data_IF_551403282766
#
_entry.id   IF_551403282766
#
_cell.length_a   1.000
_cell.length_b   1.000
_cell.length_c   1.000
_cell.angle_alpha   90.00
_cell.angle_beta   90.00
_cell.angle_gamma   90.00
#
_symmetry.space_group_name_H-M   'P 1'
#
loop_
_entity.id
_entity.type
_entity.pdbx_description
1 polymer ?
#
# COMPACT_ATOMS: atom_id res chain seq x y z
N UNK A 1 -3.16 -6.67 11.13
CA UNK A 1 -3.62 -7.72 10.10
C UNK A 1 -2.70 -9.21 11.24
N UNK A 2 -3.68 -10.12 11.27
CA UNK A 2 -3.57 -11.33 11.58
C UNK A 2 -2.44 -12.45 10.36
N UNK A 3 -2.73 -12.27 9.26
CA UNK A 3 -1.50 -13.09 8.76
C UNK A 3 -0.67 -12.68 8.23
N UNK A 4 0.13 -11.55 8.13
CA UNK A 4 1.26 -11.09 8.64
C UNK A 4 1.86 -11.41 10.20
N UNK A 5 1.05 -11.16 10.87
CA UNK A 5 1.58 -11.62 12.22
C UNK A 5 1.72 -13.46 12.34
N UNK A 6 0.86 -14.11 11.65
CA UNK A 6 0.79 -15.26 11.53
C UNK A 6 2.47 -15.92 10.83
N UNK A 7 2.45 -14.96 9.99
CA UNK A 7 4.12 -15.45 9.11
C UNK A 7 4.88 -15.29 9.76
N UNK A 8 5.15 -14.20 11.04
CA UNK A 8 6.19 -13.85 11.70
C UNK A 8 6.74 -12.38 11.08
N UNK A 9 5.95 -12.00 10.37
CA UNK A 9 6.63 -10.83 9.99
C UNK A 9 5.99 -8.99 10.38
N UNK A 10 5.79 -9.85 11.90
CA UNK A 10 5.19 -7.96 12.34
C UNK A 10 6.49 -7.31 12.96
N UNK A 11 6.33 -5.99 12.56
CA UNK A 11 7.54 -4.58 12.75
C UNK A 11 7.85 -4.79 14.60
N UNK A 12 6.96 -4.85 15.20
CA UNK A 12 7.87 -5.06 16.78
C UNK A 12 7.03 -3.61 16.98
N UNK A 13 7.11 -2.66 18.24
CA UNK A 13 7.39 -1.55 18.81
C UNK A 13 8.52 -1.35 19.41
N UNK A 14 8.39 0.13 19.48
CA UNK A 14 9.83 0.67 20.70
C UNK A 14 11.07 0.50 19.92
N UNK A 15 11.99 0.34 20.19
CA UNK A 15 13.63 0.52 19.75
C UNK A 15 13.98 -0.65 19.03
N UNK A 16 13.25 -1.23 18.50
CA UNK A 16 13.05 -2.58 17.69
C UNK A 16 12.74 -2.29 16.96
N UNK A 17 11.32 -1.03 16.40
CA UNK A 17 10.50 -1.35 15.53
C UNK A 17 11.10 -1.32 13.89
N UNK A 18 10.89 -2.29 13.24
CA UNK A 18 11.57 -2.02 11.45
C UNK A 18 10.19 -1.12 10.76
N UNK A 19 11.43 -0.19 10.16
CA UNK A 19 9.98 0.65 9.71
C UNK A 19 9.75 0.13 7.91
N UNK A 20 8.32 0.13 7.78
CA UNK A 20 7.49 -0.54 6.58
C UNK A 20 7.42 0.34 5.91
N UNK A 21 7.42 0.64 5.02
CA UNK A 21 7.46 1.24 3.48
C UNK A 21 6.17 0.19 2.54
N UNK A 22 5.30 0.91 2.44
CA UNK A 22 3.72 -0.13 1.91
C UNK A 22 3.67 0.59 0.62
N UNK A 23 3.51 0.01 -0.39
CA UNK A 23 3.26 0.18 -1.57
C UNK A 23 1.97 -0.41 -1.99
N UNK A 24 0.45 0.61 -2.30
CA UNK A 24 -0.79 0.14 -2.70
C UNK A 24 -1.17 0.86 -3.90
N UNK A 25 -0.90 -0.45 -4.53
CA UNK A 25 -1.92 -0.39 -6.30
C UNK A 25 -2.97 -1.01 -6.22
N UNK A 26 -4.01 0.03 -6.85
CA UNK A 26 -5.03 -0.33 -7.39
C UNK A 26 -5.50 0.45 -8.62
N UNK A 27 -7.09 0.37 -9.00
CA UNK A 27 -7.90 0.68 -10.07
C UNK A 27 -8.84 1.53 -9.93
N UNK A 28 -9.36 1.52 -7.96
CA UNK A 28 -10.26 2.87 -8.00
C UNK A 28 -9.76 2.95 -6.56
N UNK A 29 -9.73 4.81 -6.26
CA UNK A 29 -9.29 5.15 -4.99
C UNK A 29 -10.58 5.29 -4.22
N UNK A 30 -10.67 5.43 -3.02
CA UNK A 30 -11.15 5.97 -1.92
C UNK A 30 -10.66 6.95 -1.14
N UNK A 31 -11.49 7.24 -0.24
CA UNK A 31 -11.33 8.90 0.69
C UNK A 31 -10.27 8.69 1.68
N UNK A 32 -8.96 8.85 1.39
CA UNK A 32 -8.06 8.88 2.46
C UNK A 32 -7.73 9.98 3.44
N UNK A 33 -7.98 9.77 4.63
CA UNK A 33 -7.77 10.19 5.70
C UNK A 33 -6.26 9.74 6.61
N UNK A 34 -5.84 11.07 7.06
CA UNK A 34 -4.44 10.17 7.57
C UNK A 34 -4.53 9.17 8.93
N UNK A 35 -6.05 9.51 9.81
CA UNK A 35 -6.57 8.29 9.97
C UNK A 35 -6.05 6.92 9.44
N UNK A 36 -7.13 6.99 8.84
CA UNK A 36 -7.17 5.37 7.90
C UNK A 36 -6.19 5.20 7.56
N UNK A 37 -5.33 5.83 6.75
CA UNK A 37 -3.69 5.71 6.40
C UNK A 37 -3.10 5.24 7.47
N UNK A 38 -2.69 5.88 8.58
CA UNK A 38 -2.03 5.02 9.53
C UNK A 38 -2.58 3.93 10.39
N UNK A 39 -3.88 3.66 10.22
CA UNK A 39 -4.87 2.57 10.49
C UNK A 39 -4.22 1.20 9.63
N UNK A 40 -3.87 1.59 8.86
CA UNK A 40 -4.16 0.36 7.85
C UNK A 40 -2.63 0.06 8.20
N UNK A 41 -1.81 1.39 8.05
CA UNK A 41 -0.28 1.29 7.93
C UNK A 41 -0.13 0.30 9.49
N UNK A 42 -0.58 0.41 10.38
CA UNK A 42 -0.57 -0.28 11.99
C UNK A 42 -1.05 -1.88 11.73
N UNK A 43 -2.33 -1.83 11.14
CA UNK A 43 -2.86 -3.41 10.52
C UNK A 43 -1.23 -4.21 9.73
N UNK A 44 -1.00 -3.17 8.41
CA UNK A 44 -0.05 -3.29 7.83
C UNK A 44 1.66 -4.34 8.17
N UNK A 45 1.83 -3.58 9.34
CA UNK A 45 2.87 -3.74 10.78
C UNK A 45 2.56 -5.51 11.18
N UNK A 46 1.24 -5.96 11.26
CA UNK A 46 1.14 -7.11 11.75
C UNK A 46 0.48 -7.04 13.22
N UNK A 47 0.48 -5.51 13.74
CA UNK A 47 0.64 -5.05 15.29
C UNK A 47 -1.60 -5.50 15.20
N UNK A 48 -1.96 -5.27 16.36
CA UNK A 48 -3.21 -5.44 16.72
C UNK A 48 -3.90 -3.81 16.99
N UNK A 49 -5.07 -4.88 16.75
CA UNK A 49 -6.62 -3.71 16.56
C UNK A 49 -6.45 -2.66 17.98
N UNK A 50 -6.51 -4.30 19.16
CA UNK A 50 -6.67 -3.56 20.36
C UNK A 50 -5.52 -2.38 20.73
N UNK A 51 -4.24 -2.92 20.40
CA UNK A 51 -3.14 -1.96 20.69
C UNK A 51 -3.15 -0.76 20.04
N UNK A 52 -3.88 -0.87 18.83
CA UNK A 52 -4.05 0.61 17.89
C UNK A 52 -5.12 1.65 18.61
N UNK A 53 -6.64 0.95 19.19
CA UNK A 53 -7.74 1.34 19.81
C UNK A 53 -7.36 2.05 21.31
N UNK A 54 -6.46 1.07 22.13
CA UNK A 54 -6.26 1.54 23.23
C UNK A 54 -5.76 3.25 23.33
N UNK A 55 -4.48 3.34 22.14
CA UNK A 55 -4.10 4.84 22.20
C UNK A 55 -5.47 5.36 22.20
N UNK A 56 -5.53 6.54 22.68
CA UNK A 56 -6.17 7.67 23.03
C UNK A 56 -6.79 8.41 21.66
N UNK A 57 -7.72 8.62 21.38
CA UNK A 57 -7.71 8.95 19.53
C UNK A 57 -7.64 10.03 19.59
N UNK A 58 -7.47 11.30 20.81
CA UNK A 58 -6.49 12.96 20.58
C UNK A 58 -5.12 12.26 20.34
N UNK A 59 -4.44 11.74 20.43
CA UNK A 59 -3.16 11.26 20.29
C UNK A 59 -3.11 10.60 18.23
N UNK A 60 -3.91 9.75 18.06
CA UNK A 60 -3.94 8.93 16.96
C UNK A 60 -4.19 9.69 15.82
N UNK A 61 -4.83 11.11 16.22
CA UNK A 61 -5.61 12.16 15.07
C UNK A 61 -4.28 13.16 15.13
N UNK A 62 -3.36 12.68 15.85
CA UNK A 62 -1.88 14.04 15.68
C UNK A 62 -1.39 13.03 15.41
N UNK A 63 -1.12 11.51 14.88
CA UNK A 63 -0.04 11.33 13.82
C UNK A 63 0.12 11.42 12.69
N UNK A 64 1.27 11.86 11.85
CA UNK A 64 2.09 12.30 10.72
C UNK A 64 1.03 11.69 9.96
N UNK A 65 1.26 11.77 8.80
CA UNK A 65 1.08 10.47 7.75
C UNK A 65 2.41 9.32 7.61
N UNK A 66 1.84 7.92 7.65
CA UNK A 66 2.87 6.87 7.73
C UNK A 66 3.34 7.02 6.09
N UNK A 67 4.00 6.04 6.03
CA UNK A 67 5.09 5.54 4.63
C UNK A 67 4.08 4.47 4.26
N UNK A 68 3.04 5.05 3.98
CA UNK A 68 2.09 4.21 2.34
C UNK A 68 2.52 5.19 0.92
N UNK A 69 2.69 4.80 0.08
CA UNK A 69 2.35 5.64 -1.41
C UNK A 69 1.14 4.36 -1.91
N UNK A 70 0.60 5.58 -2.41
CA UNK A 70 -0.72 5.32 -3.05
C UNK A 70 -0.20 5.10 -4.99
N UNK A 71 -0.53 3.86 -5.60
CA UNK A 71 -0.07 4.04 -6.56
C UNK A 71 -1.02 3.77 -7.54
N UNK A 72 -1.24 4.89 -8.41
CA UNK A 72 -2.19 4.75 -9.05
C UNK A 72 -1.68 6.00 -10.37
N UNK A 73 -2.23 5.65 -11.86
CA UNK A 73 -2.29 6.10 -12.94
C UNK A 73 -2.34 7.49 -13.00
N UNK A 74 -1.54 8.44 -13.94
CA UNK A 74 -1.57 9.63 -14.27
C UNK A 74 -2.26 9.88 -15.35
N UNK A 75 -2.76 10.95 -15.36
CA UNK A 75 -3.53 11.13 -17.08
C UNK A 75 -2.86 11.08 -18.26
N UNK A 76 -1.55 11.35 -17.59
CA UNK A 76 -0.37 10.92 -18.63
C UNK A 76 -0.10 9.82 -18.63
N UNK A 77 0.13 8.77 -18.00
CA UNK A 77 0.06 7.53 -17.94
C UNK A 77 -0.98 6.91 -18.79
N UNK A 78 -2.43 7.45 -18.46
CA UNK A 78 -3.92 6.67 -19.53
C UNK A 78 -3.23 6.98 -20.77
N UNK A 79 -3.62 8.58 -21.18
CA UNK A 79 -3.12 9.01 -22.68
C UNK A 79 -1.94 8.23 -23.31
N UNK A 80 -1.11 7.87 -23.08
CA UNK A 80 0.47 7.07 -23.23
C UNK A 80 0.32 5.95 -22.88
N UNK A 81 -1.18 5.32 -22.70
CA UNK A 81 -1.33 3.71 -22.89
C UNK A 81 -1.74 3.12 -24.16
N UNK A 82 -1.90 1.79 -24.75
CA UNK A 82 -2.17 1.04 -25.89
C UNK A 82 -3.43 1.88 -26.70
N UNK A 83 -4.36 1.95 -25.79
CA UNK A 83 -5.67 2.47 -25.51
C UNK A 83 -5.82 3.76 -25.22
N UNK A 84 -5.04 4.43 -24.72
CA UNK A 84 -5.26 5.97 -24.42
C UNK A 84 -6.57 5.81 -23.72
N UNK A 85 -7.26 7.17 -23.56
CA UNK A 85 -8.34 7.36 -22.42
C UNK A 85 -9.44 6.80 -22.63
N UNK A 86 -9.55 5.77 -24.16
CA UNK A 86 -10.48 4.69 -24.06
C UNK A 86 -10.36 3.43 -23.26
N UNK A 87 -9.02 3.09 -22.93
CA UNK A 87 -8.87 2.45 -22.24
C UNK A 87 -8.75 2.48 -20.70
N UNK A 88 -9.20 3.80 -20.34
CA UNK A 88 -9.27 4.46 -18.76
C UNK A 88 -10.57 3.94 -18.34
N UNK A 89 -11.63 2.93 -18.81
CA UNK A 89 -13.29 3.05 -18.31
C UNK A 89 -13.03 2.50 -17.05
N UNK A 90 -12.48 1.55 -16.90
CA UNK A 90 -12.25 0.69 -15.33
C UNK A 90 -10.98 1.34 -14.58
N UNK A 91 -10.54 2.32 -14.40
CA UNK A 91 -9.98 3.10 -13.72
C UNK A 91 -10.47 4.25 -13.30
N UNK A 92 -10.94 4.32 -11.64
CA UNK A 92 -11.91 5.36 -10.94
C UNK A 92 -11.16 6.59 -9.83
N UNK A 93 -11.09 7.45 -9.95
CA UNK A 93 -10.73 8.68 -9.39
C UNK A 93 -12.07 9.65 -9.34
N UNK A 94 -12.57 10.24 -8.34
CA UNK A 94 -13.73 11.23 -8.45
C UNK A 94 -12.75 12.38 -8.29
N UNK A 95 -12.97 13.63 -9.08
CA UNK A 95 -12.62 15.19 -8.78
C UNK A 95 -12.63 15.82 -7.61
N UNK A 96 -14.37 15.58 -7.24
CA UNK A 96 -15.01 16.22 -6.06
C UNK A 96 -13.48 15.94 -4.92
N UNK A 97 -13.08 13.91 -4.63
CA UNK A 97 -12.37 13.39 -3.87
C UNK A 97 -10.76 14.01 -4.34
N UNK A 98 -10.34 13.96 -5.25
CA UNK A 98 -9.08 14.73 -5.79
C UNK A 98 -8.94 15.77 -5.47
N UNK A 99 -9.57 16.67 -5.73
CA UNK A 99 -10.25 18.02 -4.82
C UNK A 99 -10.02 18.17 -3.24
N UNK A 100 -10.10 17.79 -2.54
CA UNK A 100 -10.38 17.68 -1.45
C UNK A 100 -9.10 17.94 -0.50
N UNK A 101 -9.63 19.48 0.33
CA UNK A 101 -8.55 20.11 1.34
C UNK A 101 -7.39 18.97 1.53
N UNK A 102 -7.51 18.51 2.43
CA UNK A 102 -6.43 17.32 2.55
C UNK A 102 -6.86 15.68 2.51
N UNK A 103 -6.94 15.62 1.35
CA UNK A 103 -6.40 14.72 0.22
C UNK A 103 -5.24 14.42 0.26
N UNK A 104 -4.08 13.32 0.40
CA UNK A 104 -3.00 13.32 0.37
C UNK A 104 -2.20 13.09 -0.68
N UNK A 105 -1.97 13.97 -1.79
CA UNK A 105 -1.90 14.37 -2.99
C UNK A 105 -0.05 13.29 -2.73
N UNK A 106 0.79 13.94 -1.81
CA UNK A 106 1.78 13.80 -1.71
C UNK A 106 2.47 12.34 -1.70
N UNK A 107 1.57 11.29 -1.18
CA UNK A 107 1.75 10.32 -1.08
C UNK A 107 1.54 9.53 -2.45
N UNK A 108 1.01 10.17 -3.55
CA UNK A 108 0.28 9.31 -4.84
C UNK A 108 2.16 9.14 -5.64
N UNK A 109 1.80 7.92 -6.32
CA UNK A 109 2.80 7.53 -7.27
C UNK A 109 2.07 6.84 -8.42
N UNK A 110 2.89 7.09 -9.26
CA UNK A 110 2.77 6.94 -10.95
C UNK A 110 2.58 5.18 -11.00
N UNK A 111 1.55 4.63 -11.63
CA UNK A 111 1.26 3.02 -11.62
C UNK A 111 1.49 2.50 -13.05
N UNK A 112 2.77 2.61 -13.27
CA UNK A 112 3.56 2.18 -14.80
C UNK A 112 3.58 1.19 -14.66
N UNK A 113 2.85 0.14 -15.64
CA UNK A 113 2.89 -1.23 -15.59
C UNK A 113 4.48 -2.04 -15.95
N UNK A 114 4.89 -3.20 -16.12
CA UNK A 114 5.72 -3.77 -16.08
C UNK A 114 5.64 -4.37 -17.54
N UNK A 115 4.09 -4.96 -17.61
CA UNK A 115 3.85 -5.51 -19.34
C UNK A 115 3.66 -4.62 -20.24
N UNK A 116 4.16 -3.12 -20.08
CA UNK A 116 4.45 -2.36 -21.50
C UNK A 116 3.36 -1.51 -21.09
N UNK A 117 3.25 -0.48 -22.08
CA UNK A 117 2.38 0.39 -21.94
C UNK A 117 0.74 0.45 -21.67
N UNK A 118 0.50 -0.97 -20.92
CA UNK A 118 -0.76 -1.27 -20.51
C UNK A 118 -1.17 -0.57 -19.28
N UNK A 119 -2.98 -0.10 -18.74
CA UNK A 119 -3.55 0.27 -17.85
C UNK A 119 -3.62 -1.55 -16.71
N UNK A 120 -3.44 -1.45 -15.59
CA UNK A 120 -3.51 -2.38 -14.77
C UNK A 120 -4.88 -2.27 -14.03
N UNK A 121 -5.41 -3.26 -14.09
CA UNK A 121 -6.46 -3.29 -13.11
C UNK A 121 -6.33 -4.27 -11.96
N UNK A 122 -5.09 -4.94 -12.01
CA UNK A 122 -4.65 -5.68 -11.04
C UNK A 122 -4.77 -4.62 -9.40
N UNK A 123 -4.78 -5.47 -7.85
CA UNK A 123 -4.30 -4.79 -6.95
C UNK A 123 -3.96 -5.65 -6.54
N UNK A 124 -2.43 -4.86 -6.03
CA UNK A 124 -1.07 -5.49 -5.07
C UNK A 124 -0.84 -4.49 -4.04
N UNK A 125 -0.66 -5.13 -2.65
CA UNK A 125 0.10 -4.29 -1.81
C UNK A 125 1.42 -4.89 -1.23
N UNK A 126 2.48 -4.16 -1.88
CA UNK A 126 4.09 -4.60 -1.59
C UNK A 126 4.47 -3.68 -0.17
N UNK A 127 4.34 -4.37 0.71
CA UNK A 127 5.31 -4.06 2.18
C UNK A 127 6.82 -4.53 2.23
N UNK A 128 7.70 -3.61 2.18
CA UNK A 128 8.99 -3.74 2.35
C UNK A 128 9.77 -3.29 3.26
N UNK A 129 10.87 -3.76 4.89
CA UNK A 129 11.04 -3.34 5.54
C UNK A 129 12.29 -2.36 4.74
N UNK A 130 12.15 -0.95 5.41
CA UNK A 130 13.25 -0.16 5.17
C UNK A 130 14.63 -0.76 5.60
N UNK A 131 16.42 -0.86 4.70
CA UNK A 131 17.18 -1.01 5.66
C UNK A 131 17.60 -0.10 6.85
N UNK A 132 17.86 -0.61 7.91
CA UNK A 132 18.33 -0.40 9.10
C UNK A 132 20.19 -0.08 8.39
N UNK A 133 20.11 1.29 8.45
CA UNK A 133 21.71 1.28 8.12
C UNK A 133 22.57 0.23 9.22
N UNK A 134 22.00 -0.12 10.62
CA UNK A 134 23.20 -0.82 11.17
C UNK A 134 22.50 -2.39 10.70
N UNK A 135 22.28 -2.87 9.76
CA UNK A 135 22.20 -4.27 9.37
C UNK A 135 23.69 -4.41 8.71
N UNK A 136 23.57 -3.27 8.20
CA UNK A 136 24.92 -3.39 7.01
C UNK A 136 26.46 -3.40 7.36
N UNK A 137 26.20 -4.06 8.96
CA UNK A 137 27.53 -4.20 9.86
C UNK A 137 27.74 -5.77 10.19
N UNK A 138 26.87 -6.37 10.15
CA UNK A 138 26.50 -7.55 10.79
C UNK A 138 27.05 -9.02 9.99
N UNK A 139 26.75 -8.63 8.55
CA UNK A 139 27.45 -9.35 7.18
C UNK A 139 29.15 -9.94 7.00
N UNK A 140 29.83 -9.55 8.15
CA UNK A 140 31.28 -9.27 8.08
C UNK A 140 31.17 -10.35 9.06
N UNK A 141 32.17 -11.66 8.76
CA UNK A 141 32.05 -12.57 9.61
C UNK A 141 31.28 -13.84 10.62
N UNK A 142 30.67 -14.39 9.92
CA UNK A 142 31.31 -16.16 10.27
C UNK A 142 31.00 -17.44 9.44
N UNK A 143 32.55 -17.98 9.20
CA UNK A 143 32.07 -19.25 8.51
C UNK A 143 31.80 -20.17 9.11
N UNK A 144 31.22 -21.40 8.57
CA UNK A 144 30.74 -22.63 9.09
C UNK A 144 29.28 -23.02 9.88
N UNK A 145 28.37 -23.23 9.17
CA UNK A 145 27.80 -24.40 9.21
C UNK A 145 26.43 -25.29 8.45
N UNK A 146 26.67 -26.13 8.02
CA UNK A 146 24.78 -26.85 7.28
C UNK A 146 23.82 -26.33 8.37
N UNK A 147 23.26 -25.21 8.41
CA UNK A 147 22.22 -24.69 8.50
C UNK A 147 21.27 -23.72 7.84
N UNK A 148 20.37 -24.19 6.96
CA UNK A 148 19.85 -23.46 5.49
C UNK A 148 19.78 -21.84 6.61
N UNK A 149 19.90 -20.87 6.51
CA UNK A 149 19.65 -19.53 7.32
C UNK A 149 18.47 -19.49 6.12
N UNK A 150 16.89 -19.43 6.68
CA UNK A 150 15.52 -18.99 5.94
C UNK A 150 16.13 -17.38 6.16
N UNK A 151 16.48 -16.96 5.11
CA UNK A 151 16.98 -15.59 5.25
C UNK A 151 15.75 -14.95 5.52
N UNK A 152 15.21 -13.76 6.92
CA UNK A 152 14.56 -13.60 7.38
C UNK A 152 13.74 -12.49 5.96
N UNK A 153 12.41 -13.08 5.87
CA UNK A 153 11.62 -12.37 4.78
C UNK A 153 11.95 -10.80 4.67
N UNK A 154 12.32 -9.92 3.61
CA UNK A 154 12.17 -8.53 3.44
C UNK A 154 11.00 -7.66 3.57
N UNK A 155 9.93 -9.00 3.62
CA UNK A 155 8.54 -8.05 3.69
C UNK A 155 7.14 -9.39 3.36
N UNK A 156 6.12 -8.80 2.38
CA UNK A 156 5.12 -9.19 2.23
C UNK A 156 4.09 -8.79 1.33
N UNK A 157 3.72 -9.82 0.20
CA UNK A 157 3.06 -9.35 -0.98
C UNK A 157 1.68 -9.39 -0.83
N UNK A 158 0.52 -8.87 -1.24
CA UNK A 158 -0.35 -9.04 -1.24
C UNK A 158 -1.34 -8.98 -2.79
N UNK A 159 -2.33 -9.83 -3.16
CA UNK A 159 -2.34 -9.63 -4.90
C UNK A 159 -3.85 -10.13 -4.14
N UNK A 160 -5.29 -9.39 -4.86
CA UNK A 160 -6.57 -10.07 -5.08
C UNK A 160 -7.62 -9.01 -5.87
N UNK A 161 -8.49 -8.47 -5.28
CA UNK A 161 -9.93 -7.70 -5.47
C UNK A 161 -9.61 -6.55 -5.09
N UNK A 162 -8.95 -6.45 -3.82
CA UNK A 162 -9.39 -5.58 -3.02
C UNK A 162 -9.21 -4.32 -3.47
N UNK A 163 -10.11 -2.71 -4.09
CA UNK A 163 -8.93 -2.34 -4.17
C UNK A 163 -8.30 -1.50 -2.97
N UNK A 164 -7.78 -0.31 -2.99
CA UNK A 164 -6.76 0.48 -1.81
C UNK A 164 -7.82 1.29 -1.63
N UNK A 165 -8.91 1.11 -0.35
CA UNK A 165 -10.11 2.01 -0.04
C UNK A 165 -10.43 1.39 1.34
N UNK A 166 -11.12 2.11 2.06
CA UNK A 166 -11.82 1.78 3.31
C UNK A 166 -12.95 0.84 3.28
N UNK A 167 -13.67 1.00 1.99
CA UNK A 167 -14.73 -0.20 1.80
C UNK A 167 -14.29 -1.71 1.85
N UNK A 168 -12.86 -1.43 1.32
CA UNK A 168 -12.33 -2.80 0.82
C UNK A 168 -11.86 -3.52 2.17
N UNK A 169 -11.53 -2.77 2.78
CA UNK A 169 -9.51 -2.85 3.84
C UNK A 169 -10.77 -2.87 5.26
N UNK A 170 -11.68 -2.04 5.27
CA UNK A 170 -12.64 -1.69 6.39
C UNK A 170 -12.12 -0.22 7.15
N UNK A 171 -12.94 -0.41 8.14
CA UNK A 171 -12.96 0.81 9.11
C UNK A 171 -12.76 0.20 10.36
N UNK A 172 -11.78 0.06 11.64
CA UNK A 172 -12.24 0.19 13.26
C UNK A 172 -12.79 1.31 13.90
N UNK A 173 -13.26 0.59 14.45
CA UNK A 173 -14.27 1.11 15.92
C UNK A 173 -14.24 0.75 16.81
N UNK A 174 -15.01 0.93 17.96
CA UNK A 174 -14.71 0.13 19.08
C UNK A 174 -14.00 0.46 20.73
N UNK A 175 -13.46 -0.55 20.99
CA UNK A 175 -12.61 -0.15 22.09
C UNK A 175 -11.26 -1.24 21.98
N UNK A 176 -10.29 -1.03 22.48
CA UNK A 176 -9.35 -2.16 22.56
C UNK A 176 -9.56 -3.81 23.15
N UNK A 177 -10.63 -3.34 24.45
CA UNK A 177 -11.10 -4.08 24.92
C UNK A 177 -12.31 -4.91 23.86
N UNK A 178 -12.91 -4.20 23.02
CA UNK A 178 -14.45 -4.72 22.10
C UNK A 178 -13.89 -4.17 20.90
N UNK A 179 -12.47 -4.62 20.06
CA UNK A 179 -12.50 -4.04 18.51
C UNK A 179 -13.68 -4.25 17.81
N UNK A 180 -13.85 -3.48 16.35
CA UNK A 180 -15.16 -3.52 15.86
C UNK A 180 -14.36 -3.42 14.40
N UNK A 181 -14.24 -4.02 13.87
CA UNK A 181 -13.84 -4.07 11.99
C UNK A 181 -14.90 -3.87 11.28
N UNK A 182 -15.48 -2.89 10.42
CA UNK A 182 -16.77 -2.51 9.56
C UNK A 182 -16.09 -2.43 8.35
N UNK A 183 -16.55 -3.54 7.51
CA UNK A 183 -16.15 -4.01 5.95
C UNK A 183 -17.26 -3.93 5.37
N UNK A 184 -17.94 -2.91 4.30
CA UNK A 184 -18.52 -3.25 3.00
C UNK A 184 -18.79 -3.83 2.18
N UNK A 185 -17.45 -4.46 1.26
CA UNK A 185 -17.33 -4.92 0.26
C UNK A 185 -16.68 -6.30 0.79
N UNK A 186 -17.42 -7.66 -0.67
CA UNK A 186 -17.03 -8.90 -0.63
C UNK A 186 -16.10 -8.64 -1.44
N UNK A 187 -13.72 -9.18 -0.86
CA UNK A 187 -13.12 -9.40 -1.34
C UNK A 187 -12.12 -10.07 -1.07
N UNK A 188 -12.07 -10.65 -2.22
CA UNK A 188 -10.73 -12.07 -2.05
C UNK A 188 -9.06 -11.85 -2.31
N UNK A 189 -7.89 -12.14 -1.81
CA UNK A 189 -7.25 -12.61 -2.19
C UNK A 189 -5.77 -13.46 -1.40
N UNK A 190 -4.75 -13.30 -1.69
CA UNK A 190 -3.43 -14.25 -0.93
C UNK A 190 -2.83 -13.16 -0.45
N UNK A 191 -2.15 -13.02 0.31
CA UNK A 191 -0.77 -12.69 1.12
C UNK A 191 0.30 -13.86 1.33
N UNK A 192 1.32 -13.25 0.98
CA UNK A 192 2.86 -14.02 1.17
C UNK A 192 3.91 -13.42 1.65
N UNK A 193 5.41 -13.92 2.26
CA UNK A 193 6.28 -13.52 2.25
C UNK A 193 7.24 -13.15 1.25
N UNK A 194 7.82 -11.97 0.99
CA UNK A 194 9.02 -11.77 0.10
C UNK A 194 10.53 -12.14 0.72
N UNK A 195 11.01 -12.59 0.00
CA UNK A 195 12.68 -13.17 0.43
C UNK A 195 13.76 -11.65 0.41
N UNK A 196 13.57 -11.03 -0.80
CA UNK A 196 14.59 -10.51 -1.21
C UNK A 196 14.03 -8.89 -2.29
N UNK A 197 14.69 -8.12 -2.33
CA UNK A 197 14.56 -6.94 -3.16
C UNK A 197 13.93 -7.39 -4.63
N UNK A 198 14.85 -8.39 -4.88
CA UNK A 198 14.57 -9.05 -6.11
C UNK A 198 13.36 -9.83 -6.12
N UNK A 199 13.17 -10.90 -5.32
CA UNK A 199 11.52 -11.22 -5.42
C UNK A 199 10.59 -10.37 -5.48
N UNK A 200 10.62 -9.15 -4.62
CA UNK A 200 9.63 -8.05 -4.73
C UNK A 200 9.56 -7.15 -5.60
N UNK A 201 10.35 -7.47 -6.55
CA UNK A 201 10.41 -6.37 -8.38
C UNK A 201 9.75 -7.85 -9.12
N UNK A 202 9.75 -8.79 -8.69
CA UNK A 202 9.87 -10.17 -9.64
C UNK A 202 8.38 -10.36 -9.44
N UNK A 203 7.21 -10.00 -8.69
CA UNK A 203 6.49 -10.16 -8.10
C UNK A 203 5.24 -9.42 -8.38
N UNK A 204 6.03 -7.90 -8.74
CA UNK A 204 4.69 -6.91 -8.86
C UNK A 204 4.50 -6.11 -10.28
N UNK A 205 3.68 -6.22 -10.52
CA UNK A 205 3.16 -6.06 -11.73
C UNK A 205 3.49 -5.05 -12.13
N UNK A 206 3.69 -3.92 -11.36
CA UNK A 206 4.20 -2.39 -11.82
C UNK A 206 5.85 -1.84 -11.51
N UNK A 207 6.24 -0.83 -12.10
CA UNK A 207 7.35 -0.61 -11.69
C UNK A 207 7.96 0.05 -10.82
N UNK A 208 8.74 -0.80 -10.19
CA UNK A 208 9.43 -0.24 -8.96
C UNK A 208 11.21 0.00 -8.87
N UNK A 209 11.52 1.34 -7.93
CA UNK A 209 10.29 2.09 -6.88
C UNK A 209 9.72 2.70 -7.84
N UNK A 210 8.15 3.17 -7.38
CA UNK A 210 6.94 3.49 -8.14
C UNK A 210 7.44 5.00 -8.42
N UNK A 211 7.14 5.61 -9.31
CA UNK A 211 7.34 7.16 -9.52
C UNK A 211 6.81 8.24 -9.06
N UNK A 212 7.41 8.86 -8.07
CA UNK A 212 6.05 9.40 -7.34
C UNK A 212 5.84 11.22 -8.60
N UNK A 213 4.34 11.12 -7.93
CA UNK A 213 3.91 12.58 -8.39
C UNK A 213 4.92 13.80 -8.80
N UNK A 214 4.52 14.22 -9.74
CA UNK A 214 5.51 16.02 -9.77
C UNK A 214 4.42 16.91 -9.65
N UNK A 215 4.72 17.42 -9.34
CA UNK A 215 3.59 19.10 -9.05
C UNK A 215 2.52 19.43 -9.95
N UNK A 216 3.33 18.72 -11.12
CA UNK A 216 2.29 18.94 -12.45
C UNK A 216 0.97 17.88 -12.61
N UNK A 217 1.41 16.79 -12.34
CA UNK A 217 0.86 15.51 -12.21
C UNK A 217 -0.77 15.49 -11.42
N UNK A 218 -1.05 15.04 -12.32
CA UNK A 218 -3.04 14.70 -11.84
C UNK A 218 -3.48 13.43 -12.17
N UNK A 219 -3.92 12.81 -11.26
CA UNK A 219 -4.40 11.46 -11.66
C UNK A 219 -5.42 11.23 -13.02
N UNK A 220 -5.83 9.76 -13.23
CA UNK A 220 -6.81 9.46 -14.38
C UNK A 220 -7.87 10.02 -13.31
N UNK A 221 -8.99 10.86 -13.88
CA UNK A 221 -10.05 11.20 -13.33
C UNK A 221 -11.00 10.79 -14.84
N UNK A 222 -11.83 9.81 -14.59
CA UNK A 222 -12.29 9.14 -15.99
C UNK A 222 -14.04 10.22 -16.20
N UNK A 223 -14.33 10.59 -15.20
CA UNK A 223 -15.32 11.53 -15.60
C UNK A 223 -14.98 12.67 -16.74
N UNK A 224 -13.72 13.13 -16.46
CA UNK A 224 -13.16 14.10 -17.28
C UNK A 224 -12.91 13.89 -18.77
N UNK A 225 -13.20 12.41 -19.09
CA UNK A 225 -12.60 12.30 -20.72
C UNK A 225 -14.31 12.32 -21.62
N UNK A 226 -14.03 12.97 -22.54
CA UNK A 226 -15.05 12.78 -23.42
C UNK A 226 -15.32 11.09 -24.18
N UNK A 227 -14.30 10.34 -23.82
CA UNK A 227 -14.80 9.18 -24.33
C UNK A 227 -15.58 8.13 -23.01
N UNK A 228 -15.63 9.01 -21.83
CA UNK A 228 -16.12 7.94 -20.48
C UNK A 228 -17.40 9.06 -19.88
N UNK A 229 -18.49 10.44 -20.80
CA UNK A 229 -19.59 11.21 -20.46
C UNK A 229 -20.41 10.60 -21.52
N UNK A 230 -21.28 10.17 -20.42
CA UNK A 230 -22.58 9.55 -20.84
C UNK A 230 -23.45 10.47 -20.57
#
# INVERSE_FOLDING_TARGET
>A
MQAVRTMGLRTGKGKGTKDLSVDCQGSSLGIYTTQWLNEFHWSARGESAEDWLDEPKKKREKLPYPSVNVVFPTKATVQQSTLGEQGGGTIFCRRKQWAAKNFPRNHFYDSNSKGGPVLMHSKMIIATYKESSKEKQLQADDSDNDIEVIEPAVGWAYVGSHNFTPSAWGTLSGSGFNPILNISNYELGIVFPLKDKEHADLVSCFKRPPRKYAAQDEPWIQEESPYHQE
#
